data_IF_615965934291
#
_entry.id   IF_615965934291
#
_cell.length_a   1.000
_cell.length_b   1.000
_cell.length_c   1.000
_cell.angle_alpha   90.00
_cell.angle_beta   90.00
_cell.angle_gamma   90.00
#
_symmetry.space_group_name_H-M   'P 1'
#
loop_
_entity.id
_entity.type
_entity.pdbx_description
1 polymer ?
#
# COMPACT_ATOMS: atom_id res chain seq x y z
N UNK A 1 0.72 -33.69 -13.48
CA UNK A 1 0.88 -33.52 -15.35
C UNK A 1 0.76 -32.33 -15.14
N UNK A 2 1.47 -31.12 -15.28
CA UNK A 2 1.28 -29.89 -15.25
C UNK A 2 0.37 -29.60 -15.72
N UNK A 3 -1.02 -28.96 -15.83
CA UNK A 3 -2.00 -28.45 -16.92
C UNK A 3 -1.59 -26.88 -17.04
N UNK A 4 -0.58 -26.75 -17.82
CA UNK A 4 0.11 -25.38 -18.57
C UNK A 4 -0.39 -25.27 -19.91
N UNK A 5 -1.98 -24.91 -19.85
CA UNK A 5 -2.54 -24.14 -20.83
C UNK A 5 -2.35 -23.28 -20.92
N UNK A 6 -1.31 -22.40 -21.92
CA UNK A 6 -0.57 -21.45 -22.05
C UNK A 6 -1.77 -20.42 -22.21
N UNK A 7 -3.48 -20.64 -23.12
CA UNK A 7 -4.02 -19.13 -23.31
C UNK A 7 -4.76 -18.93 -22.21
N UNK A 8 -5.13 -20.04 -21.47
CA UNK A 8 -6.03 -20.29 -20.01
C UNK A 8 -5.15 -18.99 -19.46
N UNK A 9 -3.71 -19.09 -19.11
CA UNK A 9 -2.78 -18.13 -18.44
C UNK A 9 -2.89 -16.84 -18.58
N UNK A 10 -2.65 -16.43 -20.10
CA UNK A 10 -2.60 -15.71 -21.00
C UNK A 10 -3.93 -14.33 -19.98
N UNK A 11 -5.01 -15.22 -20.56
CA UNK A 11 -6.72 -14.38 -19.73
C UNK A 11 -6.60 -14.13 -18.44
N UNK A 12 -5.94 -14.93 -17.78
CA UNK A 12 -6.14 -14.57 -16.33
C UNK A 12 -5.06 -13.47 -16.36
N UNK A 13 -3.66 -13.53 -16.71
CA UNK A 13 -2.54 -12.49 -16.66
C UNK A 13 -3.38 -10.90 -17.21
N UNK A 14 -4.39 -10.58 -18.39
CA UNK A 14 -4.95 -9.82 -18.67
C UNK A 14 -5.65 -9.63 -17.88
N UNK A 15 -6.79 -10.46 -17.90
CA UNK A 15 -7.75 -9.91 -16.76
C UNK A 15 -7.36 -9.63 -15.15
N UNK A 16 -6.14 -10.19 -14.80
CA UNK A 16 -5.72 -9.20 -13.81
C UNK A 16 -4.97 -7.98 -13.92
N UNK A 17 -4.53 -7.61 -15.25
CA UNK A 17 -3.92 -6.75 -15.15
C UNK A 17 -4.83 -5.70 -15.05
N UNK A 18 -6.31 -6.00 -15.73
CA UNK A 18 -7.08 -4.55 -15.87
C UNK A 18 -7.54 -4.71 -14.54
N UNK A 19 -8.14 -5.89 -13.90
CA UNK A 19 -9.00 -5.71 -12.48
C UNK A 19 -7.78 -4.70 -11.57
N UNK A 20 -6.49 -5.10 -11.63
CA UNK A 20 -5.28 -3.91 -10.57
C UNK A 20 -5.77 -2.93 -10.90
N UNK A 21 -5.57 -2.79 -12.38
CA UNK A 21 -5.70 -0.94 -13.09
C UNK A 21 -7.21 -0.21 -12.76
N UNK A 22 -7.83 -1.01 -12.41
CA UNK A 22 -9.69 -1.01 -12.08
C UNK A 22 -9.27 -0.46 -10.04
N UNK A 23 -8.87 -1.21 -10.27
CA UNK A 23 -8.91 -1.23 -8.26
C UNK A 23 -7.85 0.14 -8.03
N UNK A 24 -6.43 0.00 -8.71
CA UNK A 24 -5.80 1.14 -8.45
C UNK A 24 -6.28 2.25 -8.81
N UNK A 25 -7.08 2.25 -9.52
CA UNK A 25 -8.19 3.95 -10.11
C UNK A 25 -8.78 3.71 -8.98
N UNK A 26 -9.43 2.96 -8.79
CA UNK A 26 -10.62 3.17 -7.15
C UNK A 26 -10.25 4.01 -6.02
N UNK A 27 -9.38 3.40 -6.05
CA UNK A 27 -8.39 4.29 -4.63
C UNK A 27 -8.44 5.25 -4.54
N UNK A 28 -7.37 5.43 -5.89
CA UNK A 28 -6.83 6.92 -5.89
C UNK A 28 -8.08 7.74 -6.13
N UNK A 29 -9.22 7.63 -6.47
CA UNK A 29 -10.28 8.10 -7.02
C UNK A 29 -11.07 8.51 -5.17
N UNK A 30 -10.80 7.31 -3.99
CA UNK A 30 -11.70 7.37 -2.38
C UNK A 30 -10.31 8.12 -1.85
N UNK A 31 -9.40 7.85 -2.32
CA UNK A 31 -8.11 9.11 -1.30
C UNK A 31 -8.42 10.17 -1.96
N UNK A 32 -8.47 10.79 -3.30
CA UNK A 32 -8.67 12.11 -3.79
C UNK A 32 -9.63 12.69 -2.64
N UNK A 33 -11.21 12.04 -3.27
CA UNK A 33 -12.19 12.30 -2.16
C UNK A 33 -11.97 12.65 -0.70
N UNK A 34 -11.63 11.86 -0.02
CA UNK A 34 -10.90 11.77 1.35
C UNK A 34 -10.16 13.06 1.58
N UNK A 35 -9.30 13.71 0.60
CA UNK A 35 -8.63 14.89 1.26
C UNK A 35 -9.37 16.00 0.54
N UNK A 36 -9.89 15.91 -0.82
CA UNK A 36 -10.78 17.25 -0.58
C UNK A 36 -11.84 17.30 0.56
N UNK A 37 -12.35 16.39 1.63
CA UNK A 37 -13.05 16.59 2.10
C UNK A 37 -12.30 17.50 3.52
N UNK A 38 -11.12 16.66 3.91
CA UNK A 38 -10.12 17.23 4.92
C UNK A 38 -9.87 18.66 4.33
N UNK A 39 -10.02 19.05 3.60
CA UNK A 39 -9.65 20.59 2.95
C UNK A 39 -10.67 21.57 3.11
N UNK A 40 -12.12 21.03 2.71
CA UNK A 40 -12.68 21.67 2.69
C UNK A 40 -13.23 21.76 4.12
N UNK A 41 -13.33 20.72 5.07
CA UNK A 41 -12.73 21.39 6.50
C UNK A 41 -12.04 22.09 7.39
N UNK A 42 -10.79 22.62 6.81
CA UNK A 42 -10.11 23.59 6.60
C UNK A 42 -8.50 23.05 7.58
N UNK A 43 -8.72 21.67 6.97
CA UNK A 43 -7.04 21.29 7.81
C UNK A 43 -6.16 21.10 6.41
N UNK A 44 -4.66 22.23 7.11
CA UNK A 44 -3.63 21.92 6.11
C UNK A 44 -2.94 20.77 5.27
N UNK A 45 -3.04 20.74 3.99
CA UNK A 45 -2.52 19.17 3.48
C UNK A 45 -1.51 19.82 2.63
N UNK A 46 -0.13 19.47 3.50
CA UNK A 46 1.21 19.60 2.81
C UNK A 46 1.70 18.67 1.42
N UNK A 47 2.06 19.29 0.38
CA UNK A 47 2.47 18.27 -0.54
C UNK A 47 3.25 16.74 0.03
N UNK A 48 3.93 17.01 1.26
CA UNK A 48 5.33 16.29 2.03
C UNK A 48 4.03 15.02 2.43
N UNK A 49 2.30 15.28 3.00
CA UNK A 49 1.56 14.34 3.50
C UNK A 49 1.49 13.28 2.13
N UNK A 50 0.73 13.96 1.09
CA UNK A 50 0.19 13.31 0.14
C UNK A 50 1.70 12.40 -0.74
N UNK A 51 3.39 12.64 -0.91
CA UNK A 51 3.80 11.35 -0.68
C UNK A 51 3.53 10.74 0.18
N UNK A 52 3.60 10.66 1.11
CA UNK A 52 3.38 9.27 1.80
C UNK A 52 2.00 8.18 1.67
N UNK A 53 0.90 8.91 0.90
CA UNK A 53 0.15 8.09 0.29
C UNK A 53 0.13 7.55 -1.03
N UNK A 54 1.51 7.41 -1.51
CA UNK A 54 1.58 6.88 -2.97
C UNK A 54 1.97 5.22 -2.88
N UNK A 55 1.39 5.14 -4.09
CA UNK A 55 1.34 3.09 -3.62
C UNK A 55 2.93 2.44 -4.20
N UNK A 56 3.60 3.91 -4.71
CA UNK A 56 5.30 3.32 -5.33
C UNK A 56 5.86 3.89 -3.35
N UNK A 57 6.13 2.40 -3.06
CA UNK A 57 7.52 2.68 -2.57
C UNK A 57 8.66 3.63 -3.05
N UNK A 58 8.79 4.43 -2.18
CA UNK A 58 10.03 5.28 -3.06
C UNK A 58 11.42 4.87 -2.42
N UNK A 59 11.35 3.66 -1.51
CA UNK A 59 12.74 2.74 -1.66
C UNK A 59 12.49 1.26 -1.89
N UNK A 60 13.67 0.69 -2.54
CA UNK A 60 13.54 -0.74 -2.72
C UNK A 60 14.00 -1.36 -1.23
N UNK A 61 12.64 -2.16 -1.08
CA UNK A 61 13.21 -3.04 0.22
C UNK A 61 13.78 -4.49 -0.76
N UNK A 62 14.90 -4.67 -0.21
CA UNK A 62 16.10 -6.13 -0.76
C UNK A 62 15.14 -7.50 -0.92
N UNK A 63 14.41 -7.61 -1.96
CA UNK A 63 13.75 -9.01 -2.30
C UNK A 63 14.39 -10.11 -1.70
N UNK A 64 15.90 -9.90 -2.33
CA UNK A 64 16.79 -10.61 -2.55
C UNK A 64 17.92 -10.97 -2.00
N UNK A 65 17.99 -9.37 -1.13
CA UNK A 65 19.86 -9.49 -0.47
C UNK A 65 19.61 -10.53 0.66
N UNK A 66 20.91 -10.70 1.13
CA UNK A 66 21.11 -11.50 2.23
C UNK A 66 20.66 -10.58 3.62
N UNK A 67 19.66 -10.49 4.49
CA UNK A 67 19.66 -9.76 5.72
C UNK A 67 20.38 -9.99 6.63
N UNK A 68 21.50 -9.38 7.00
CA UNK A 68 22.48 -9.47 8.13
C UNK A 68 21.41 -9.08 9.37
N UNK A 69 20.79 -10.59 9.82
CA UNK A 69 20.55 -9.95 11.24
C UNK A 69 21.38 -10.08 12.05
N UNK A 70 21.74 -9.12 12.49
CA UNK A 70 22.57 -9.18 13.77
C UNK A 70 21.64 -9.31 15.50
N UNK A 71 21.69 -10.27 15.52
CA UNK A 71 20.88 -10.91 16.53
C UNK A 71 21.26 -10.12 17.99
N UNK A 72 22.20 -9.37 17.63
CA UNK A 72 23.19 -8.22 19.15
C UNK A 72 22.27 -7.22 18.97
N UNK A 73 21.95 -6.10 17.94
CA UNK A 73 20.97 -5.55 17.43
C UNK A 73 19.32 -5.62 17.90
N UNK A 74 19.65 -5.18 19.15
CA UNK A 74 18.20 -5.15 20.12
C UNK A 74 17.19 -4.02 19.24
N UNK A 75 16.13 -4.83 18.22
CA UNK A 75 15.17 -3.53 17.47
C UNK A 75 14.60 -2.83 18.48
N UNK A 76 14.65 -1.49 17.94
CA UNK A 76 13.54 -0.51 18.60
C UNK A 76 13.03 -1.17 19.13
N UNK A 77 12.15 -1.28 19.99
CA UNK A 77 11.00 -1.46 20.57
C UNK A 77 9.96 -0.68 19.89
N UNK A 78 9.26 -1.84 19.33
CA UNK A 78 7.97 -1.32 18.80
C UNK A 78 7.56 -0.26 19.74
N UNK A 79 7.48 0.72 19.83
CA UNK A 79 6.34 1.47 20.46
C UNK A 79 5.31 2.10 19.69
N UNK A 80 4.53 0.90 20.21
CA UNK A 80 3.39 0.94 20.14
C UNK A 80 2.83 2.19 19.39
N UNK A 81 3.41 1.73 17.88
CA UNK A 81 2.74 3.18 16.90
C UNK A 81 1.25 2.72 16.59
N UNK A 82 0.33 3.15 17.54
CA UNK A 82 -0.88 3.91 17.91
C UNK A 82 -1.88 2.63 17.05
N UNK A 83 -1.56 1.51 17.28
CA UNK A 83 -2.30 0.33 16.30
C UNK A 83 -4.07 0.49 16.73
N UNK A 84 -3.97 1.01 18.28
CA UNK A 84 -5.20 1.15 18.56
C UNK A 84 -5.64 2.47 18.15
N UNK A 85 -5.33 3.50 17.58
CA UNK A 85 -6.01 4.68 16.21
C UNK A 85 -6.22 4.44 15.34
N UNK A 86 -5.86 3.13 14.20
CA UNK A 86 -6.13 2.73 13.27
C UNK A 86 -7.40 1.94 13.63
N UNK A 87 -8.17 1.11 14.73
CA UNK A 87 -8.62 0.60 14.79
C UNK A 87 -9.86 0.50 15.98
N UNK A 88 -10.26 1.93 15.85
CA UNK A 88 -11.49 2.14 16.78
C UNK A 88 -12.83 1.88 15.67
N UNK A 89 -14.05 0.88 15.67
CA UNK A 89 -14.51 0.56 15.11
C UNK A 89 -16.04 1.79 15.11
N UNK A 90 -15.40 3.21 14.75
CA UNK A 90 -16.80 4.08 14.53
C UNK A 90 -18.32 3.34 14.50
N UNK A 91 -19.13 3.20 15.35
CA UNK A 91 -20.63 3.66 15.37
C UNK A 91 -20.87 4.40 14.47
#
# INVERSE_FOLDING_TARGET
MCENNTEEQINIIKYNNLLSNAIILHNVIDITNALKRLNEDGNLILREDIKNLSPYMTSHIKRFSEYVIDLNEIPQPISKIDIEEIIEPVT
#
